data_IF_549098719089
#
_entry.id   IF_549098719089
#
_cell.length_a   1.000
_cell.length_b   1.000
_cell.length_c   1.000
_cell.angle_alpha   90.00
_cell.angle_beta   90.00
_cell.angle_gamma   90.00
#
_symmetry.space_group_name_H-M   'P 1'
#
loop_
_entity.id
_entity.type
_entity.pdbx_description
1 polymer ?
#
# COMPACT_ATOMS: atom_id res chain seq x y z
N UNK A 1 3.81 -47.56 70.14
CA UNK A 1 5.43 -46.42 69.73
C UNK A 1 4.80 -46.87 67.72
N UNK A 2 4.29 -46.68 67.46
CA UNK A 2 4.82 -46.18 65.94
C UNK A 2 4.76 -45.29 64.75
N UNK A 3 4.26 -43.93 64.88
CA UNK A 3 3.98 -42.76 64.70
C UNK A 3 5.10 -41.68 64.71
N UNK A 4 6.20 -41.87 64.74
CA UNK A 4 7.67 -40.95 64.42
C UNK A 4 7.93 -40.98 63.12
N UNK A 5 8.09 -42.21 61.87
CA UNK A 5 8.99 -42.47 61.18
C UNK A 5 8.15 -41.42 59.74
N UNK A 6 7.13 -41.05 60.36
CA UNK A 6 6.83 -40.30 58.42
C UNK A 6 6.78 -38.76 58.71
N UNK A 7 7.19 -37.85 59.62
CA UNK A 7 7.17 -36.21 59.70
C UNK A 7 8.68 -35.96 59.23
N UNK A 8 9.48 -36.81 58.89
CA UNK A 8 10.52 -35.99 58.35
C UNK A 8 10.95 -35.67 56.89
N UNK A 9 10.43 -36.32 56.25
CA UNK A 9 10.49 -36.25 54.65
C UNK A 9 9.93 -35.58 54.47
N UNK A 10 8.27 -34.89 55.41
CA UNK A 10 7.53 -33.63 54.40
C UNK A 10 8.17 -31.90 54.94
N UNK A 11 8.79 -31.74 54.98
CA UNK A 11 10.10 -30.42 55.84
C UNK A 11 11.09 -29.98 54.41
N UNK A 12 11.21 -30.68 53.75
CA UNK A 12 12.30 -30.94 52.63
C UNK A 12 11.95 -30.53 51.04
N UNK A 13 10.82 -30.35 51.15
CA UNK A 13 10.13 -30.17 50.20
C UNK A 13 9.47 -28.88 49.72
N UNK A 14 9.41 -28.21 50.52
CA UNK A 14 8.87 -26.11 50.76
C UNK A 14 10.01 -25.39 50.28
N UNK A 15 11.08 -25.50 50.11
CA UNK A 15 12.33 -24.59 50.00
C UNK A 15 12.94 -24.09 48.71
N UNK A 16 11.99 -24.54 47.92
CA UNK A 16 12.60 -24.72 46.39
C UNK A 16 11.57 -23.60 45.43
N UNK A 17 10.76 -22.81 45.78
CA UNK A 17 9.62 -21.87 45.32
C UNK A 17 10.25 -20.14 45.45
N UNK A 18 11.26 -19.69 46.33
CA UNK A 18 11.94 -18.80 46.29
C UNK A 18 12.94 -18.25 45.80
N UNK A 19 12.57 -17.90 44.50
CA UNK A 19 14.04 -17.74 43.65
C UNK A 19 13.92 -16.99 42.36
N UNK A 20 12.65 -16.99 41.68
CA UNK A 20 12.16 -16.44 40.80
C UNK A 20 12.35 -14.93 41.35
N UNK A 21 13.67 -14.21 41.50
CA UNK A 21 13.54 -12.49 41.40
C UNK A 21 13.19 -12.40 39.72
N UNK A 22 11.88 -12.28 39.70
CA UNK A 22 11.87 -11.60 38.74
C UNK A 22 12.50 -9.90 39.01
N UNK A 23 13.74 -9.41 38.10
CA UNK A 23 13.90 -8.31 38.34
C UNK A 23 12.78 -7.48 37.72
N UNK A 24 12.11 -6.53 38.53
CA UNK A 24 11.44 -5.85 38.35
C UNK A 24 12.02 -5.15 37.27
N UNK A 25 12.29 -5.62 36.13
CA UNK A 25 12.87 -4.00 35.03
C UNK A 25 11.83 -3.25 35.46
N UNK A 26 12.11 -1.71 36.28
CA UNK A 26 11.68 -0.66 36.58
C UNK A 26 10.99 -0.05 34.88
N UNK A 27 10.00 -0.46 34.66
CA UNK A 27 9.30 -0.06 33.51
C UNK A 27 9.48 1.87 33.23
N UNK A 28 10.11 2.02 32.38
CA UNK A 28 9.98 3.10 31.87
C UNK A 28 9.03 3.91 31.11
N UNK A 29 8.16 4.58 31.59
CA UNK A 29 7.13 5.02 31.03
C UNK A 29 7.34 5.87 29.36
N UNK A 30 6.39 5.52 28.29
CA UNK A 30 6.88 6.17 27.13
C UNK A 30 6.40 8.08 27.08
N UNK A 31 7.42 8.82 26.58
CA UNK A 31 7.17 9.96 26.16
C UNK A 31 5.75 9.91 25.70
N UNK A 32 5.17 11.54 26.59
CA UNK A 32 3.84 11.66 25.32
C UNK A 32 4.42 12.46 23.94
N UNK A 33 3.38 11.91 23.18
CA UNK A 33 3.45 12.69 22.32
C UNK A 33 2.68 14.03 22.06
N UNK A 34 3.37 15.43 21.33
CA UNK A 34 2.38 16.69 21.11
C UNK A 34 2.13 17.29 20.14
N UNK A 35 1.41 18.03 19.66
CA UNK A 35 1.18 18.28 18.61
C UNK A 35 0.80 17.92 17.59
N UNK A 36 0.16 16.60 17.25
CA UNK A 36 -0.09 15.70 16.45
C UNK A 36 -0.91 16.60 15.30
N UNK A 37 -0.77 16.56 14.57
CA UNK A 37 -1.69 16.58 13.06
C UNK A 37 -1.23 16.04 11.90
N UNK A 38 -2.50 16.56 10.88
CA UNK A 38 -2.41 15.58 9.55
C UNK A 38 -2.19 16.79 8.58
N UNK A 39 -1.86 16.48 7.91
CA UNK A 39 -1.36 17.23 6.48
C UNK A 39 -1.63 16.18 5.34
N UNK A 40 -2.67 16.80 3.91
CA UNK A 40 -3.45 15.99 3.09
C UNK A 40 -2.55 16.13 1.97
N UNK A 41 -1.86 14.96 0.86
CA UNK A 41 -1.83 15.48 -0.19
C UNK A 41 -2.47 14.18 -1.04
N UNK A 42 -1.98 14.75 -2.45
CA UNK A 42 -2.27 13.94 -3.86
C UNK A 42 -2.57 12.46 -3.38
N UNK A 43 -3.29 11.65 -2.76
CA UNK A 43 -2.92 10.42 -3.03
C UNK A 43 -1.91 9.93 -1.71
N UNK A 44 -1.97 10.86 -0.54
CA UNK A 44 -1.23 10.47 1.07
C UNK A 44 -2.04 11.30 1.89
N UNK A 45 -1.59 10.84 2.79
CA UNK A 45 -1.84 11.78 4.40
C UNK A 45 -0.70 11.76 5.36
N UNK A 46 -0.03 12.58 6.11
CA UNK A 46 1.16 12.65 6.36
C UNK A 46 0.49 12.99 7.87
N UNK A 47 0.55 12.27 9.12
CA UNK A 47 0.79 12.80 10.49
C UNK A 47 2.59 13.29 10.66
N UNK A 48 2.11 14.19 11.40
CA UNK A 48 3.09 14.78 12.02
C UNK A 48 3.22 14.89 13.53
N UNK A 49 4.10 14.66 14.74
CA UNK A 49 4.00 15.36 15.87
C UNK A 49 5.45 15.52 16.79
N UNK A 50 5.47 16.08 17.71
CA UNK A 50 6.62 16.51 18.72
C UNK A 50 6.41 15.38 19.68
N UNK A 51 7.57 15.54 20.56
CA UNK A 51 8.01 14.99 21.97
C UNK A 51 7.83 15.78 22.49
N UNK A 52 7.33 15.69 24.10
CA UNK A 52 7.12 16.83 24.67
C UNK A 52 8.40 17.58 25.69
N UNK A 53 9.77 16.47 25.28
CA UNK A 53 10.85 17.37 25.75
C UNK A 53 11.62 16.70 24.79
N UNK A 54 12.77 17.13 24.23
CA UNK A 54 14.01 16.63 23.22
C UNK A 54 14.90 15.84 24.22
N UNK A 55 14.90 15.65 25.36
CA UNK A 55 15.66 14.87 26.30
C UNK A 55 14.30 13.56 26.65
N UNK A 56 13.10 13.49 26.25
CA UNK A 56 12.18 12.57 26.53
C UNK A 56 12.08 11.42 25.17
N UNK A 57 12.29 12.12 23.84
CA UNK A 57 12.63 11.24 22.97
C UNK A 57 13.69 9.79 22.95
N UNK A 58 14.85 10.15 24.17
CA UNK A 58 15.40 8.98 24.17
C UNK A 58 14.62 8.06 25.32
N UNK A 59 13.60 8.36 25.98
CA UNK A 59 13.11 7.05 26.57
C UNK A 59 12.22 6.56 25.45
N UNK A 60 11.72 7.46 23.98
CA UNK A 60 10.37 6.47 23.18
C UNK A 60 11.78 5.51 22.57
N UNK A 61 10.86 4.46 22.32
CA UNK A 61 11.49 3.50 21.06
C UNK A 61 11.33 3.92 19.39
N UNK A 62 9.71 3.77 20.11
CA UNK A 62 8.86 3.71 18.52
C UNK A 62 7.49 4.70 18.77
N UNK A 63 7.02 4.96 17.68
CA UNK A 63 5.59 5.33 17.54
C UNK A 63 4.92 4.27 16.78
N UNK A 64 3.78 3.80 17.31
CA UNK A 64 2.64 3.10 16.30
C UNK A 64 1.88 3.75 15.90
N UNK A 65 1.23 3.42 14.57
CA UNK A 65 0.39 3.84 13.87
C UNK A 65 -0.54 2.96 13.43
N UNK A 66 -1.95 3.14 13.65
CA UNK A 66 -3.21 1.97 14.00
C UNK A 66 -4.23 3.05 12.87
N UNK A 67 -4.31 2.23 11.96
CA UNK A 67 -5.77 2.74 11.25
C UNK A 67 -6.59 1.66 10.37
N UNK A 68 -7.83 1.78 10.04
CA UNK A 68 -8.13 0.92 8.63
C UNK A 68 -8.34 1.42 7.43
N UNK A 69 -7.50 0.78 6.94
CA UNK A 69 -7.22 0.82 5.57
C UNK A 69 -8.76 0.34 4.75
N UNK A 70 -9.59 1.45 4.00
CA UNK A 70 -10.65 1.02 3.33
C UNK A 70 -10.02 0.43 2.04
N UNK A 71 -9.23 0.36 1.46
CA UNK A 71 -9.10 -0.13 0.37
C UNK A 71 -8.78 -1.58 -0.12
N UNK A 72 -8.11 -2.26 1.43
CA UNK A 72 -7.80 -3.69 1.80
C UNK A 72 -8.74 -3.70 2.59
N UNK A 73 -9.35 -3.29 3.29
CA UNK A 73 -10.62 -3.40 4.44
C UNK A 73 -10.14 -4.35 5.53
N UNK A 74 -8.80 -3.90 6.21
CA UNK A 74 -8.32 -4.54 6.87
C UNK A 74 -7.94 -3.31 8.05
N UNK A 75 -7.55 -3.60 9.25
CA UNK A 75 -6.22 -2.68 10.06
C UNK A 75 -4.96 -3.21 9.77
N UNK A 76 -4.76 -2.03 9.61
CA UNK A 76 -3.16 -1.55 9.67
C UNK A 76 -2.61 -0.85 11.05
N UNK A 77 -1.40 -1.87 10.46
CA UNK A 77 -0.41 -1.05 11.81
C UNK A 77 0.85 -0.82 11.12
N UNK A 78 1.49 0.15 11.41
CA UNK A 78 2.60 0.82 11.09
C UNK A 78 3.92 1.27 12.10
N UNK A 79 4.90 1.42 11.81
CA UNK A 79 5.55 2.19 12.77
C UNK A 79 6.73 3.36 12.55
N UNK A 80 7.01 4.13 13.08
CA UNK A 80 8.17 4.87 13.24
C UNK A 80 9.21 5.11 14.03
N UNK A 81 10.18 5.37 13.66
CA UNK A 81 11.31 5.52 14.79
C UNK A 81 11.16 6.56 15.82
N UNK A 82 12.35 6.19 16.69
CA UNK A 82 12.01 7.79 17.25
C UNK A 82 12.87 8.84 17.41
N UNK A 83 13.82 8.71 15.80
CA UNK A 83 14.19 9.65 15.18
C UNK A 83 13.46 10.44 14.34
N UNK A 84 12.08 10.26 14.30
CA UNK A 84 11.46 10.43 13.29
C UNK A 84 10.07 10.96 14.30
N UNK A 85 10.08 12.76 13.19
CA UNK A 85 8.72 13.17 13.97
C UNK A 85 7.56 13.21 13.21
N UNK A 86 7.60 12.06 11.90
CA UNK A 86 6.81 12.27 10.95
C UNK A 86 6.53 10.92 10.27
N UNK A 87 5.09 10.52 9.78
CA UNK A 87 4.62 9.43 9.08
C UNK A 87 4.36 10.01 8.01
N UNK A 88 4.25 9.64 6.84
CA UNK A 88 3.29 9.10 5.51
C UNK A 88 2.90 7.97 5.26
N UNK A 89 1.34 7.91 5.03
CA UNK A 89 0.71 6.58 4.51
C UNK A 89 0.27 7.13 2.74
N UNK A 90 1.46 6.67 2.58
CA UNK A 90 1.24 6.54 0.57
C UNK A 90 -0.55 5.50 0.46
N UNK A 91 -1.01 6.11 -0.61
CA UNK A 91 -2.23 5.15 -1.07
C UNK A 91 -3.33 5.45 0.01
N UNK A 92 -3.32 6.83 0.13
CA UNK A 92 -4.30 6.92 0.77
C UNK A 92 -5.18 7.99 -0.30
N UNK A 93 -6.58 7.10 -0.65
CA UNK A 93 -7.46 7.89 -1.48
C UNK A 93 -8.27 8.75 -1.08
N UNK A 94 -9.08 9.95 -1.54
CA UNK A 94 -10.10 10.72 -0.94
C UNK A 94 -11.41 9.90 -1.50
N UNK A 95 -11.58 9.14 -2.34
CA UNK A 95 -12.95 8.60 -2.75
C UNK A 95 -13.38 7.82 -1.13
N UNK A 96 -12.26 7.28 -0.46
CA UNK A 96 -12.99 6.37 0.78
C UNK A 96 -13.27 7.34 2.16
N UNK A 97 -12.74 8.95 1.46
CA UNK A 97 -13.36 10.17 2.99
C UNK A 97 -12.08 10.08 3.80
N UNK A 98 -12.81 9.90 4.85
CA UNK A 98 -11.79 10.42 6.39
C UNK A 98 -10.95 9.37 6.88
N UNK A 99 -9.98 9.14 7.17
CA UNK A 99 -9.26 8.25 7.95
C UNK A 99 -9.08 8.39 9.17
N UNK A 100 -9.17 7.57 10.11
CA UNK A 100 -8.75 7.93 11.65
C UNK A 100 -7.43 6.96 11.67
N UNK A 101 -6.84 7.76 12.65
CA UNK A 101 -5.71 7.02 13.09
C UNK A 101 -5.54 7.27 14.41
N UNK A 102 -5.26 6.00 14.92
CA UNK A 102 -4.11 6.07 16.69
C UNK A 102 -3.04 6.79 16.30
N UNK A 103 -1.93 7.08 16.99
CA UNK A 103 -0.91 7.23 17.57
C UNK A 103 -0.56 7.39 18.59
N UNK A 104 0.81 5.95 19.32
CA UNK A 104 0.92 5.68 20.44
C UNK A 104 2.54 5.68 20.37
N UNK A 105 2.93 6.07 21.24
CA UNK A 105 3.97 6.20 21.79
C UNK A 105 4.82 4.92 22.48
N UNK A 106 6.04 4.12 22.13
CA UNK A 106 6.38 2.75 23.63
C UNK A 106 7.49 3.16 23.97
N UNK A 107 7.77 2.90 24.89
CA UNK A 107 9.43 3.40 25.55
C UNK A 107 10.33 2.25 25.12
N UNK A 108 11.36 2.43 25.61
CA UNK A 108 12.35 1.20 24.90
C UNK A 108 12.47 0.35 26.06
N UNK A 109 11.51 0.28 27.39
CA UNK A 109 10.52 -1.25 27.67
C UNK A 109 9.76 -1.74 27.24
N UNK A 110 9.02 -1.15 25.85
CA UNK A 110 8.32 -1.45 25.52
C UNK A 110 6.65 -1.19 26.13
N UNK A 111 6.88 -0.41 27.00
CA UNK A 111 5.41 0.10 27.77
C UNK A 111 4.96 1.29 26.81
N UNK A 112 3.20 0.99 26.62
CA UNK A 112 3.19 1.74 25.87
C UNK A 112 2.15 3.30 26.58
N UNK A 113 2.38 4.16 25.66
CA UNK A 113 2.04 5.84 26.20
C UNK A 113 0.58 5.63 26.06
N UNK A 114 0.19 6.77 25.79
CA UNK A 114 -1.48 7.49 26.07
C UNK A 114 -1.23 7.41 23.93
N UNK A 115 -2.58 6.85 23.79
CA UNK A 115 -2.76 6.59 22.51
C UNK A 115 -3.66 8.01 22.15
N UNK A 116 -3.21 8.97 21.04
CA UNK A 116 -3.65 10.23 20.49
C UNK A 116 -4.35 9.67 19.26
N UNK A 117 -5.60 10.23 19.11
CA UNK A 117 -6.66 9.84 17.49
C UNK A 117 -6.90 11.16 17.01
N UNK A 118 -6.44 11.49 15.44
CA UNK A 118 -6.71 12.47 14.76
C UNK A 118 -6.98 11.91 13.57
N UNK A 119 -7.66 12.53 12.70
CA UNK A 119 -9.03 12.46 11.43
C UNK A 119 -7.54 12.88 10.39
N UNK A 120 -7.88 12.40 8.89
CA UNK A 120 -7.51 13.22 7.82
C UNK A 120 -7.65 12.70 6.58
N UNK A 121 -8.00 13.42 5.84
CA UNK A 121 -8.63 12.95 4.49
C UNK A 121 -6.93 13.57 3.19
N UNK A 122 -7.34 12.55 2.45
CA UNK A 122 -5.89 12.81 1.30
C UNK A 122 -6.97 13.64 0.54
N UNK A 123 -5.86 14.53 -0.07
CA UNK A 123 -6.44 14.95 -1.81
C UNK A 123 -6.80 13.84 -2.99
N UNK A 124 -7.42 14.45 -3.94
CA UNK A 124 -7.60 13.84 -5.15
C UNK A 124 -5.70 13.70 -6.17
N UNK A 125 -5.58 12.41 -6.09
CA UNK A 125 -4.85 11.96 -6.47
C UNK A 125 -5.01 12.55 -8.69
N UNK A 126 -4.31 13.12 -8.65
CA UNK A 126 -4.11 13.94 -9.96
C UNK A 126 -3.98 12.80 -11.08
N UNK A 127 -5.46 12.37 -12.05
CA UNK A 127 -5.65 11.58 -13.10
C UNK A 127 -4.62 12.37 -14.32
N UNK A 128 -3.60 11.56 -14.34
CA UNK A 128 -2.97 11.57 -15.28
C UNK A 128 -3.87 11.31 -16.29
N UNK A 129 -4.59 11.64 -17.08
CA UNK A 129 -5.21 11.70 -18.60
C UNK A 129 -4.30 11.91 -19.64
N UNK A 130 -2.95 11.27 -19.55
CA UNK A 130 -1.86 11.86 -21.20
C UNK A 130 -2.66 11.03 -21.69
N UNK A 131 -4.15 11.22 -22.40
CA UNK A 131 -4.44 10.94 -24.04
C UNK A 131 -3.42 11.47 -24.70
N UNK A 132 -2.71 10.96 -24.85
CA UNK A 132 -1.34 11.78 -26.00
C UNK A 132 -2.28 11.01 -27.07
N UNK A 133 -3.56 11.28 -27.23
CA UNK A 133 -3.79 10.59 -29.10
C UNK A 133 -3.14 11.25 -29.47
N UNK A 134 -1.92 11.11 -30.20
CA UNK A 134 -1.30 11.18 -31.49
C UNK A 134 -2.66 10.59 -32.67
N UNK A 135 -3.43 11.89 -33.09
CA UNK A 135 -3.53 11.51 -34.11
C UNK A 135 -3.33 11.24 -35.53
N UNK A 136 -3.41 9.36 -35.41
CA UNK A 136 -2.77 8.76 -36.19
C UNK A 136 -3.09 9.75 -37.67
N UNK A 137 -3.17 10.39 -38.53
CA UNK A 137 -3.42 10.22 -39.48
C UNK A 137 -2.90 9.05 -40.75
N UNK A 138 -4.28 8.17 -40.59
CA UNK A 138 -3.91 6.43 -41.27
C UNK A 138 -4.98 7.67 -42.70
N UNK A 139 -4.05 7.88 -43.62
CA UNK A 139 -4.51 7.45 -44.83
C UNK A 139 -4.49 6.46 -45.42
N UNK A 140 -5.92 6.80 -46.63
CA UNK A 140 -5.90 5.23 -47.77
C UNK A 140 -4.52 4.93 -48.28
N UNK A 141 -3.45 6.06 -48.47
CA UNK A 141 -2.03 5.98 -49.00
C UNK A 141 -1.57 4.90 -48.23
N UNK A 142 -1.27 5.44 -46.86
CA UNK A 142 -0.49 4.48 -45.90
C UNK A 142 -1.06 2.98 -45.08
N UNK A 143 -2.18 3.14 -45.50
CA UNK A 143 -2.91 2.02 -45.18
C UNK A 143 -2.57 1.02 -46.31
N UNK A 144 -1.03 0.25 -45.77
CA UNK A 144 -1.06 -1.11 -46.85
C UNK A 144 -1.60 -1.92 -46.22
N UNK A 145 -2.41 -2.94 -47.00
CA UNK A 145 -2.83 -4.11 -46.71
C UNK A 145 -2.40 -4.98 -47.45
N UNK A 146 -0.92 -5.11 -47.50
CA UNK A 146 -0.17 -5.81 -47.90
C UNK A 146 1.31 -5.44 -46.81
N UNK A 147 2.24 -6.43 -46.84
CA UNK A 147 3.71 -6.54 -46.44
C UNK A 147 4.31 -7.00 -47.03
N UNK A 148 5.65 -7.53 -46.47
CA UNK A 148 6.51 -8.03 -46.41
C UNK A 148 6.68 -9.59 -45.48
N UNK A 149 6.81 -10.52 -45.79
CA UNK A 149 7.39 -11.60 -45.17
C UNK A 149 8.44 -10.79 -44.34
N UNK A 150 8.91 -11.77 -43.17
CA UNK A 150 10.32 -11.62 -42.35
C UNK A 150 11.46 -11.66 -43.15
N UNK A 151 11.38 -12.32 -44.51
CA UNK A 151 12.75 -12.04 -45.40
C UNK A 151 12.94 -10.93 -45.67
N UNK A 152 11.44 -9.79 -45.77
CA UNK A 152 12.18 -8.70 -46.44
C UNK A 152 11.72 -8.28 -47.88
N UNK A 153 11.59 -9.40 -48.78
CA UNK A 153 11.56 -9.76 -50.25
C UNK A 153 10.32 -10.04 -50.68
N UNK A 154 9.66 -11.56 -50.00
CA UNK A 154 8.55 -12.14 -50.50
C UNK A 154 6.85 -10.72 -50.03
N UNK A 155 6.65 -10.10 -50.60
CA UNK A 155 5.12 -9.48 -51.06
C UNK A 155 4.45 -10.06 -50.25
N UNK A 156 3.44 -9.99 -49.24
CA UNK A 156 2.04 -10.45 -48.88
C UNK A 156 0.95 -9.68 -49.55
N UNK A 157 0.42 -10.94 -50.62
CA UNK A 157 -1.23 -9.62 -51.39
C UNK A 157 -1.64 -9.05 -50.40
N UNK A 158 -2.11 -8.02 -51.59
CA UNK A 158 -3.15 -7.34 -51.16
C UNK A 158 -4.24 -8.18 -50.90
N UNK A 159 -5.30 -7.63 -49.97
CA UNK A 159 -6.53 -8.43 -49.82
C UNK A 159 -7.00 -8.21 -51.15
N UNK A 160 -7.69 -9.17 -51.43
CA UNK A 160 -8.83 -9.13 -52.83
C UNK A 160 -10.15 -8.16 -52.46
N UNK A 161 -9.89 -8.12 -51.66
CA UNK A 161 -11.47 -6.87 -51.08
C UNK A 161 -11.21 -6.01 -52.07
N UNK A 162 -10.05 -5.62 -52.40
CA UNK A 162 -10.40 -4.09 -52.29
C UNK A 162 -11.14 -3.99 -53.55
N UNK A 163 -11.97 -3.30 -53.61
CA UNK A 163 -13.06 -2.56 -54.37
C UNK A 163 -14.67 -2.92 -54.48
N UNK A 164 -13.98 -3.60 -53.85
CA UNK A 164 -15.82 -4.95 -53.58
C UNK A 164 -16.84 -3.66 -52.15
N UNK A 165 -16.03 -2.76 -52.05
CA UNK A 165 -16.93 -2.08 -50.44
C UNK A 165 -16.46 -3.02 -48.98
N UNK A 166 -15.84 -3.85 -49.11
CA UNK A 166 -15.19 -4.00 -47.92
C UNK A 166 -13.20 -3.60 -47.72
N UNK A 167 -12.49 -2.54 -48.22
CA UNK A 167 -11.71 -2.40 -48.70
C UNK A 167 -11.24 -1.55 -47.41
N UNK A 168 -9.92 -0.89 -46.94
CA UNK A 168 -9.57 -0.27 -46.30
C UNK A 168 -10.51 0.59 -46.20
N UNK A 169 -10.71 1.36 -46.71
CA UNK A 169 -11.53 2.77 -46.94
C UNK A 169 -12.79 2.39 -45.87
N UNK A 170 -13.27 1.44 -45.25
CA UNK A 170 -14.02 1.18 -44.22
C UNK A 170 -13.73 1.14 -42.89
N UNK A 171 -12.13 1.25 -42.72
CA UNK A 171 -11.48 1.83 -41.48
C UNK A 171 -11.74 2.90 -41.42
N UNK A 172 -11.57 4.17 -42.36
CA UNK A 172 -11.99 5.47 -41.95
C UNK A 172 -12.80 6.17 -42.76
N UNK A 173 -14.69 5.59 -43.19
CA UNK A 173 -15.27 6.08 -42.93
C UNK A 173 -16.55 6.04 -41.78
N UNK A 174 -15.69 6.30 -40.64
CA UNK A 174 -16.16 6.67 -38.98
C UNK A 174 -17.54 5.75 -39.21
N UNK A 175 -17.78 4.71 -39.41
CA UNK A 175 -19.21 3.92 -39.85
C UNK A 175 -18.76 2.73 -38.81
N UNK A 176 -19.34 2.53 -37.67
CA UNK A 176 -19.26 1.47 -37.10
C UNK A 176 -20.18 0.29 -37.25
N UNK A 177 -20.53 -0.25 -38.03
CA UNK A 177 -21.58 -0.93 -38.70
C UNK A 177 -20.64 -1.20 -39.94
N UNK A 178 -19.49 -0.73 -40.72
CA UNK A 178 -18.74 -1.44 -41.80
C UNK A 178 -17.60 -1.83 -41.24
N UNK A 179 -16.85 -3.04 -41.48
CA UNK A 179 -16.12 -3.68 -41.21
C UNK A 179 -14.52 -4.11 -42.72
N UNK A 180 -13.26 -4.09 -41.96
CA UNK A 180 -12.75 -4.77 -42.90
C UNK A 180 -12.83 -5.93 -43.67
N UNK A 181 -12.81 -6.66 -44.66
CA UNK A 181 -12.70 -8.18 -44.50
C UNK A 181 -11.24 -8.69 -45.07
N UNK A 182 -10.86 -8.71 -43.97
CA UNK A 182 -8.93 -9.60 -44.60
C UNK A 182 -9.35 -10.65 -45.18
N UNK A 183 -9.37 -10.78 -46.82
CA UNK A 183 -9.47 -12.06 -47.14
C UNK A 183 -8.56 -13.23 -46.92
N UNK A 184 -8.99 -14.36 -45.69
CA UNK A 184 -8.56 -15.43 -45.19
C UNK A 184 -8.46 -16.52 -46.44
N UNK A 185 -7.58 -16.23 -47.27
CA UNK A 185 -6.73 -17.58 -47.65
C UNK A 185 -6.68 -18.35 -47.29
N UNK A 186 -7.92 -19.11 -46.88
CA UNK A 186 -7.17 -20.58 -46.32
C UNK A 186 -6.21 -21.06 -47.03
N UNK A 187 -5.51 -21.33 -46.55
CA UNK A 187 -4.16 -22.30 -46.62
C UNK A 187 -3.91 -23.49 -46.90
N UNK A 188 -4.45 -24.17 -48.00
CA UNK A 188 -4.43 -25.53 -47.62
C UNK A 188 -3.12 -26.31 -46.68
#
# INVERSE_FOLDING_TARGET
MKVIKYILPLLSLGLIVAACNSDDEESIAATEIQNLTTQSAPGSITLTWEYAVEEDANTTRLVEIRYYDPAIKKNVKKTASRFSNSFTIDNALKRYGEYTFEVQPFSTTFTPGIVQRITGIAERAPVIDEKTSTELAITIDNLTLGGFKPDGVTTIPQSSCIGDGYGPERLLDNNTSTFLNTAYSGVP
#
